data_IF_628486540719
#
_entry.id   IF_628486540719
#
_cell.length_a   1.000
_cell.length_b   1.000
_cell.length_c   1.000
_cell.angle_alpha   90.00
_cell.angle_beta   90.00
_cell.angle_gamma   90.00
#
_symmetry.space_group_name_H-M   'P 1'
#
loop_
_entity.id
_entity.type
_entity.pdbx_description
1 polymer ?
#
# COMPACT_ATOMS: atom_id res chain seq x y z
N UNK A 1 13.27 -16.57 -21.28
CA UNK A 1 12.33 -16.02 -19.77
C UNK A 1 11.59 -16.98 -19.14
N UNK A 2 11.82 -17.74 -18.40
CA UNK A 2 10.85 -19.15 -18.12
C UNK A 2 10.28 -18.36 -16.59
N UNK A 3 8.92 -18.16 -17.12
CA UNK A 3 7.79 -17.70 -16.05
C UNK A 3 8.15 -18.61 -14.73
N UNK A 4 8.89 -18.36 -13.78
CA UNK A 4 8.59 -19.48 -12.48
C UNK A 4 7.31 -19.80 -12.26
N UNK A 5 6.60 -20.59 -11.94
CA UNK A 5 5.61 -21.04 -11.27
C UNK A 5 5.62 -20.36 -10.01
N UNK A 6 4.60 -19.33 -9.97
CA UNK A 6 4.12 -18.42 -8.98
C UNK A 6 3.77 -19.60 -7.33
N UNK A 7 4.96 -18.67 -6.41
CA UNK A 7 4.87 -20.12 -5.76
C UNK A 7 3.42 -20.39 -5.00
N UNK A 8 2.54 -21.20 -4.81
CA UNK A 8 1.47 -21.30 -4.13
C UNK A 8 1.35 -21.00 -2.86
N UNK A 9 0.44 -20.51 -1.97
CA UNK A 9 0.77 -20.39 -0.64
C UNK A 9 -0.26 -20.77 0.08
N UNK A 10 0.28 -20.76 1.12
CA UNK A 10 -1.28 -21.25 2.18
C UNK A 10 -1.71 -20.24 2.95
N UNK A 11 -3.28 -20.77 3.61
CA UNK A 11 -3.90 -19.89 4.75
C UNK A 11 -2.86 -19.89 6.39
N UNK A 12 -2.24 -20.83 6.18
CA UNK A 12 -1.30 -20.62 7.32
C UNK A 12 -0.17 -19.89 7.66
N UNK A 13 0.17 -19.69 6.05
CA UNK A 13 1.33 -18.31 5.91
C UNK A 13 1.25 -17.14 6.67
N UNK A 14 -0.56 -16.65 6.76
CA UNK A 14 -1.01 -16.04 6.97
C UNK A 14 -0.89 -15.38 8.68
N UNK A 15 -1.10 -16.52 9.17
CA UNK A 15 -1.13 -16.50 10.76
C UNK A 15 0.50 -16.21 10.95
N UNK A 16 1.60 -16.99 10.56
CA UNK A 16 2.18 -17.29 10.75
C UNK A 16 3.21 -15.35 10.75
N UNK A 17 2.78 -14.84 9.32
CA UNK A 17 3.19 -13.26 9.00
C UNK A 17 2.74 -12.74 10.25
N UNK A 18 1.50 -12.46 10.22
CA UNK A 18 0.82 -11.60 11.52
C UNK A 18 1.42 -11.68 12.86
N UNK A 19 1.70 -12.64 13.11
CA UNK A 19 2.39 -12.82 14.41
C UNK A 19 3.89 -12.16 14.43
N UNK A 20 4.89 -12.17 12.77
CA UNK A 20 6.06 -11.70 12.99
C UNK A 20 5.77 -10.36 13.09
N UNK A 21 4.31 -9.30 12.44
CA UNK A 21 3.70 -8.03 12.33
C UNK A 21 3.88 -7.52 13.30
N UNK A 22 3.36 -7.82 14.64
CA UNK A 22 2.69 -7.52 15.33
C UNK A 22 4.04 -6.39 16.12
N UNK A 23 5.06 -7.20 16.40
CA UNK A 23 6.02 -6.89 17.39
C UNK A 23 6.86 -5.58 16.64
N UNK A 24 7.20 -5.91 14.84
CA UNK A 24 7.61 -5.60 14.38
C UNK A 24 6.90 -3.97 14.51
N UNK A 25 5.41 -4.05 14.18
CA UNK A 25 4.50 -2.54 14.14
C UNK A 25 4.48 -1.70 14.93
N UNK A 26 5.08 -1.97 16.59
CA UNK A 26 5.14 -1.72 17.59
C UNK A 26 6.80 -0.67 17.49
N UNK A 27 7.78 -1.33 17.13
CA UNK A 27 8.91 -0.64 16.98
C UNK A 27 9.13 -0.01 16.06
N UNK A 28 8.57 -0.25 14.49
CA UNK A 28 7.85 1.16 13.43
C UNK A 28 7.14 2.31 13.78
N UNK A 29 6.09 2.27 14.98
CA UNK A 29 5.58 3.03 14.95
C UNK A 29 6.59 4.24 16.23
N UNK A 30 7.31 3.11 17.09
CA UNK A 30 8.12 3.71 18.02
C UNK A 30 9.32 4.50 17.27
N UNK A 31 9.68 4.24 16.42
CA UNK A 31 10.74 4.70 15.35
C UNK A 31 9.81 6.33 14.44
N UNK A 32 8.87 6.12 13.81
CA UNK A 32 8.09 6.87 13.63
C UNK A 32 7.81 8.39 14.11
N UNK A 33 7.55 7.75 15.20
CA UNK A 33 7.46 9.01 16.35
C UNK A 33 8.78 9.64 16.61
N UNK A 34 9.61 8.83 16.67
CA UNK A 34 10.85 9.39 17.12
C UNK A 34 11.98 10.42 15.96
N UNK A 35 11.59 10.34 14.57
CA UNK A 35 12.04 10.50 13.68
C UNK A 35 11.24 11.72 13.33
N UNK A 36 10.05 12.15 13.77
CA UNK A 36 9.06 12.72 13.14
C UNK A 36 9.17 14.71 13.37
N UNK A 37 9.65 15.39 12.31
CA UNK A 37 9.80 16.31 12.05
C UNK A 37 11.76 16.72 11.52
N UNK A 38 12.07 15.49 11.82
CA UNK A 38 13.04 15.48 11.37
C UNK A 38 13.32 15.59 9.82
N UNK A 39 14.39 16.03 9.66
CA UNK A 39 14.85 16.53 7.94
C UNK A 39 16.12 15.94 7.39
N UNK A 40 15.82 15.18 5.70
CA UNK A 40 17.32 14.50 5.59
C UNK A 40 17.02 13.25 5.46
N UNK A 41 18.48 12.16 5.42
CA UNK A 41 18.51 10.99 5.37
C UNK A 41 18.73 10.57 6.93
N UNK A 42 17.62 9.65 7.19
CA UNK A 42 17.24 8.91 8.68
C UNK A 42 17.42 7.71 8.26
N UNK A 43 18.43 6.94 9.39
CA UNK A 43 18.08 5.60 9.38
C UNK A 43 17.19 5.36 9.97
N UNK A 44 16.36 4.37 9.63
CA UNK A 44 14.73 3.49 9.97
C UNK A 44 14.65 2.24 9.94
N UNK A 45 15.42 1.25 10.49
CA UNK A 45 15.60 0.21 10.33
C UNK A 45 13.92 -0.71 10.86
N UNK A 46 13.13 0.32 11.91
CA UNK A 46 12.45 -0.80 11.95
C UNK A 46 11.33 -0.67 11.47
N UNK A 47 11.14 0.36 10.65
CA UNK A 47 9.91 0.92 9.27
C UNK A 47 10.60 0.14 8.40
N UNK A 48 11.82 0.32 7.72
CA UNK A 48 12.28 -0.68 6.73
C UNK A 48 11.85 -2.16 7.28
N UNK A 49 12.47 -3.13 8.08
CA UNK A 49 11.80 -4.48 8.35
C UNK A 49 10.23 -4.86 8.32
N UNK A 50 9.54 -4.12 9.08
CA UNK A 50 8.04 -3.75 9.41
C UNK A 50 7.41 -3.47 7.69
N UNK A 51 7.91 -2.58 7.07
CA UNK A 51 7.81 -2.33 5.62
C UNK A 51 8.03 -4.06 4.39
N UNK A 52 9.54 -5.01 5.06
CA UNK A 52 9.50 -5.75 4.26
C UNK A 52 8.25 -6.75 4.77
N UNK A 53 8.28 -6.91 5.37
CA UNK A 53 7.47 -7.89 5.93
C UNK A 53 5.78 -7.83 6.00
N UNK A 54 5.87 -6.33 5.46
CA UNK A 54 4.41 -6.05 5.01
C UNK A 54 4.00 -6.33 3.30
N UNK A 55 5.47 -6.27 2.87
CA UNK A 55 5.31 -6.63 1.49
C UNK A 55 4.85 -8.21 0.98
N UNK A 56 5.63 -9.09 1.74
CA UNK A 56 5.44 -10.32 1.71
C UNK A 56 4.16 -10.77 2.17
N UNK A 57 3.44 -10.44 2.97
CA UNK A 57 1.97 -10.46 3.68
C UNK A 57 0.87 -10.40 2.70
N UNK A 58 1.35 -8.85 1.67
CA UNK A 58 0.20 -8.54 0.76
C UNK A 58 0.52 -9.20 -0.29
N UNK A 59 1.70 -9.82 -0.27
CA UNK A 59 2.28 -11.05 -1.87
C UNK A 59 1.52 -12.34 -1.39
N UNK A 60 1.63 -12.72 -0.20
CA UNK A 60 0.82 -14.08 0.17
C UNK A 60 -0.65 -13.85 -0.07
N UNK A 61 -1.24 -12.71 0.59
CA UNK A 61 -2.57 -12.08 0.51
C UNK A 61 -3.04 -12.00 -1.12
N UNK A 62 -2.24 -11.49 -1.92
CA UNK A 62 -2.51 -11.34 -3.35
C UNK A 62 -2.41 -13.18 -4.41
N UNK A 63 -1.63 -13.86 -3.88
CA UNK A 63 -1.57 -15.23 -4.40
C UNK A 63 -3.22 -15.89 -3.62
N UNK A 64 -3.03 -15.92 -2.38
CA UNK A 64 -4.42 -16.49 -2.19
C UNK A 64 -5.84 -16.14 -2.86
N UNK A 65 -6.07 -15.10 -2.91
CA UNK A 65 -6.96 -14.27 -4.00
C UNK A 65 -6.47 -14.89 -4.83
N UNK A 66 -5.82 -14.72 -5.74
CA UNK A 66 -5.81 -15.42 -7.15
C UNK A 66 -6.18 -17.39 -7.39
N UNK A 67 -5.87 -17.81 -5.91
CA UNK A 67 -6.43 -19.44 -5.98
C UNK A 67 -7.45 -19.19 -6.20
N UNK A 68 -8.41 -17.76 -5.53
CA UNK A 68 -9.98 -18.28 -5.13
C UNK A 68 -10.19 -18.59 -3.66
N UNK A 69 -9.11 -18.61 -2.84
CA UNK A 69 -9.08 -19.31 -1.42
C UNK A 69 -9.99 -17.94 -0.13
N UNK A 70 -9.41 -16.59 -0.92
CA UNK A 70 -10.11 -15.25 -0.38
C UNK A 70 -10.63 -14.44 -1.17
N UNK A 71 -11.84 -13.98 -0.89
CA UNK A 71 -12.83 -13.21 -1.67
C UNK A 71 -11.40 -11.42 -1.81
N UNK A 72 -11.50 -10.94 -2.41
CA UNK A 72 -10.96 -9.18 -3.08
C UNK A 72 -11.84 -8.69 -1.91
N UNK A 73 -11.00 -7.65 -1.15
CA UNK A 73 -11.45 -6.96 -0.39
C UNK A 73 -12.15 -5.63 -0.81
N UNK A 74 -13.16 -5.19 -0.34
CA UNK A 74 -13.91 -3.88 -0.35
C UNK A 74 -13.22 -3.00 -1.01
N UNK A 75 -12.17 -2.72 -0.43
CA UNK A 75 -11.14 -1.35 -1.59
C UNK A 75 -10.37 -2.02 -2.94
N UNK A 76 -10.35 -3.03 -2.56
CA UNK A 76 -9.45 -3.91 -3.97
C UNK A 76 -11.12 -3.61 -4.95
N UNK A 77 -12.00 -4.14 -5.05
CA UNK A 77 -13.56 -4.16 -6.14
C UNK A 77 -13.65 -2.23 -6.17
N UNK A 78 -13.71 -1.53 -5.64
CA UNK A 78 -14.14 -0.30 -5.67
C UNK A 78 -12.70 0.44 -6.41
N UNK A 79 -11.37 0.14 -5.65
CA UNK A 79 -10.48 0.68 -6.43
C UNK A 79 -10.91 0.65 -8.32
N UNK A 80 -11.04 -0.67 -8.60
CA UNK A 80 -11.15 -1.07 -9.81
C UNK A 80 -11.81 -0.72 -10.51
N UNK A 81 -13.11 -0.29 -9.44
CA UNK A 81 -14.33 0.42 -10.08
C UNK A 81 -14.10 1.59 -10.68
N UNK A 82 -13.61 2.73 -9.50
CA UNK A 82 -13.10 4.20 -9.71
C UNK A 82 -12.34 4.19 -10.80
N UNK A 83 -11.01 2.94 -10.87
CA UNK A 83 -10.17 3.36 -11.54
C UNK A 83 -10.94 3.33 -12.82
N UNK A 84 -11.61 2.18 -13.55
CA UNK A 84 -12.26 2.22 -14.51
C UNK A 84 -13.43 3.03 -14.86
N UNK A 85 -14.17 3.80 -14.12
CA UNK A 85 -14.91 5.15 -14.29
C UNK A 85 -13.98 6.04 -14.57
N UNK A 86 -13.06 6.37 -13.68
CA UNK A 86 -12.19 7.79 -13.85
C UNK A 86 -10.84 8.01 -13.84
N UNK A 87 -10.21 6.87 -15.00
CA UNK A 87 -9.26 6.90 -15.78
C UNK A 87 -8.21 8.17 -16.19
N UNK A 88 -9.09 9.00 -15.92
CA UNK A 88 -8.63 10.46 -16.16
C UNK A 88 -8.43 11.05 -14.75
N UNK A 89 -8.72 10.77 -13.96
CA UNK A 89 -9.01 11.90 -12.17
C UNK A 89 -7.79 11.84 -12.46
N UNK A 90 -7.31 13.17 -11.70
CA UNK A 90 -6.43 13.87 -11.22
C UNK A 90 -5.83 13.44 -9.67
N UNK A 91 -4.75 14.07 -9.55
CA UNK A 91 -4.36 13.70 -7.64
C UNK A 91 -5.52 15.19 -7.16
N UNK A 92 -5.56 14.61 -5.91
CA UNK A 92 -6.97 14.88 -5.28
C UNK A 92 -8.16 15.27 -5.75
N UNK A 93 -8.45 14.61 -7.11
CA UNK A 93 -9.89 14.70 -7.62
C UNK A 93 -10.64 13.59 -6.71
N UNK A 94 -11.98 14.33 -6.35
CA UNK A 94 -12.76 13.96 -5.25
C UNK A 94 -14.26 13.18 -6.47
N UNK A 95 -14.81 11.67 -6.27
CA UNK A 95 -15.73 11.85 -7.05
C UNK A 95 -16.66 10.61 -6.13
N UNK A 96 -17.92 10.23 -6.75
CA UNK A 96 -18.56 10.04 -6.50
C UNK A 96 -19.50 8.56 -6.31
N UNK A 97 -19.13 7.27 -5.86
CA UNK A 97 -19.51 6.16 -6.32
C UNK A 97 -19.78 5.32 -5.02
N UNK A 98 -20.97 4.72 -5.07
CA UNK A 98 -22.35 4.37 -4.19
C UNK A 98 -22.88 4.93 -2.98
N UNK A 99 -22.71 6.06 -3.51
CA UNK A 99 -23.21 7.40 -2.13
C UNK A 99 -22.11 7.63 -0.98
N UNK A 100 -21.11 7.17 -1.51
CA UNK A 100 -19.29 7.56 -1.07
C UNK A 100 -19.05 8.16 -1.89
N UNK A 101 -18.40 9.30 -0.60
CA UNK A 101 -16.79 9.36 -1.50
C UNK A 101 -15.87 9.42 -1.63
N UNK A 102 -14.68 9.90 -2.90
CA UNK A 102 -13.42 8.86 -3.24
C UNK A 102 -12.40 10.52 -3.43
N UNK A 103 -11.28 10.54 -3.29
CA UNK A 103 -10.66 11.44 -2.92
C UNK A 103 -9.36 10.22 -3.84
N UNK A 104 -8.91 10.80 -5.27
CA UNK A 104 -7.91 10.07 -5.56
C UNK A 104 -6.24 10.57 -4.99
N UNK A 105 -5.49 9.76 -4.90
CA UNK A 105 -4.13 10.13 -4.32
C UNK A 105 -2.57 9.61 -5.27
N UNK A 106 -2.05 10.37 -5.09
CA UNK A 106 -1.01 9.90 -6.15
C UNK A 106 0.25 9.87 -5.05
N UNK A 107 0.94 8.67 -5.15
CA UNK A 107 2.83 8.51 -4.05
C UNK A 107 3.54 8.30 -5.02
N UNK A 108 4.36 9.37 -5.00
CA UNK A 108 5.96 8.55 -5.61
C UNK A 108 6.38 6.96 -5.51
N UNK A 109 6.29 6.27 -6.64
CA UNK A 109 6.69 5.24 -6.61
C UNK A 109 8.25 4.72 -6.93
N UNK A 110 8.68 5.64 -8.08
CA UNK A 110 10.07 5.28 -8.58
C UNK A 110 10.25 6.63 -9.04
N UNK A 111 11.45 7.19 -8.91
CA UNK A 111 12.60 8.53 -9.11
C UNK A 111 13.51 7.59 -10.36
N UNK A 112 14.19 9.32 -10.60
CA UNK A 112 15.23 8.87 -11.64
C UNK A 112 16.30 8.79 -11.25
N UNK A 113 17.68 8.42 -12.14
CA UNK A 113 18.95 8.27 -11.76
C UNK A 113 19.45 9.09 -10.10
N UNK A 114 18.87 10.44 -10.57
CA UNK A 114 19.40 11.47 -9.84
C UNK A 114 18.56 11.48 -8.53
N UNK A 115 17.26 10.76 -8.22
CA UNK A 115 16.53 11.26 -7.40
C UNK A 115 15.59 12.19 -7.47
N UNK A 116 15.77 12.82 -8.15
CA UNK A 116 14.79 14.75 -8.86
C UNK A 116 13.32 14.12 -9.37
N UNK A 117 13.53 13.36 -9.97
CA UNK A 117 12.31 13.31 -10.78
C UNK A 117 11.42 12.17 -10.37
N UNK A 118 10.22 12.28 -10.24
CA UNK A 118 8.93 11.11 -9.82
C UNK A 118 9.07 10.60 -11.52
N UNK A 119 9.15 9.66 -11.58
CA UNK A 119 9.42 8.60 -13.07
C UNK A 119 7.72 7.54 -13.20
N UNK A 120 7.35 7.15 -11.83
CA UNK A 120 5.78 6.54 -11.92
C UNK A 120 5.08 6.80 -10.42
N UNK A 121 4.34 6.66 -10.53
CA UNK A 121 3.27 7.33 -9.09
C UNK A 121 2.32 6.15 -9.37
N UNK A 122 2.35 5.58 -8.19
CA UNK A 122 1.22 4.85 -7.28
C UNK A 122 -0.13 5.49 -7.04
N UNK A 123 -0.99 5.06 -7.88
CA UNK A 123 -2.43 5.78 -7.53
C UNK A 123 -3.73 4.87 -6.74
N UNK A 124 -4.35 5.62 -6.06
CA UNK A 124 -4.99 4.57 -5.19
C UNK A 124 -5.88 5.65 -4.94
N UNK A 125 -7.08 5.18 -4.10
CA UNK A 125 -8.35 5.75 -3.80
C UNK A 125 -8.56 6.36 -1.97
N UNK A 126 -8.50 6.88 -1.73
CA UNK A 126 -9.02 7.27 -0.09
C UNK A 126 -11.03 7.50 0.02
N UNK A 127 -11.48 6.22 0.74
CA UNK A 127 -12.89 6.78 0.83
C UNK A 127 -12.16 8.39 2.17
N UNK A 128 -13.37 9.09 1.70
CA UNK A 128 -13.60 10.15 2.42
C UNK A 128 -14.88 10.32 3.66
N UNK A 129 -14.25 11.20 4.83
CA UNK A 129 -15.65 10.74 6.03
C UNK A 129 -16.44 12.31 5.42
N UNK A 130 -17.31 12.35 5.92
CA UNK A 130 -18.01 13.58 6.09
C UNK A 130 -17.31 14.99 6.19
N UNK A 131 -16.47 14.74 6.90
CA UNK A 131 -15.12 15.62 7.62
C UNK A 131 -14.61 16.31 6.31
N UNK A 132 -14.61 15.74 4.87
CA UNK A 132 -13.51 15.89 4.27
C UNK A 132 -12.08 15.13 4.33
N UNK A 133 -12.13 14.53 5.38
CA UNK A 133 -10.94 13.60 5.93
C UNK A 133 -10.82 12.22 5.02
N UNK A 134 -9.44 11.72 5.12
CA UNK A 134 -9.61 10.53 4.74
C UNK A 134 -10.36 8.95 5.74
N UNK A 135 -11.05 8.33 5.48
CA UNK A 135 -11.46 7.48 6.57
C UNK A 135 -10.28 6.64 6.99
N UNK A 136 -10.33 6.40 8.39
CA UNK A 136 -8.47 5.19 8.83
C UNK A 136 -8.47 3.89 8.63
N UNK A 137 -9.87 3.51 8.49
CA UNK A 137 -10.02 2.10 8.57
C UNK A 137 -9.39 1.99 7.27
N UNK A 138 -10.15 2.57 5.89
CA UNK A 138 -10.12 2.16 4.24
C UNK A 138 -8.37 3.01 4.45
N UNK A 139 -7.71 3.90 4.93
CA UNK A 139 -6.58 4.08 4.56
C UNK A 139 -5.43 2.98 5.29
N UNK A 140 -6.04 2.14 6.20
CA UNK A 140 -5.14 0.91 6.47
C UNK A 140 -5.50 -0.10 5.72
N UNK A 141 -6.21 -0.27 4.99
CA UNK A 141 -6.53 -1.54 4.05
C UNK A 141 -6.11 -1.08 2.79
N UNK A 142 -5.77 0.19 2.57
CA UNK A 142 -5.34 0.36 1.55
C UNK A 142 -3.25 0.11 1.60
N UNK A 143 -2.91 0.56 2.75
CA UNK A 143 -1.61 0.66 3.20
C UNK A 143 -1.58 -0.85 3.29
N UNK A 144 -2.17 -2.07 4.12
CA UNK A 144 -2.02 -3.21 3.31
C UNK A 144 -1.94 -4.22 2.69
N UNK A 145 -3.28 -3.74 1.25
CA UNK A 145 -2.90 -4.19 0.18
C UNK A 145 -1.88 -4.01 -0.60
N UNK A 146 -1.63 -2.65 -0.90
CA UNK A 146 -0.39 -2.14 -1.22
C UNK A 146 0.68 -1.37 -0.92
N UNK A 147 1.60 -2.18 -0.02
CA UNK A 147 2.45 -1.39 1.47
C UNK A 147 3.65 -0.89 0.07
N UNK A 148 4.04 -1.37 -1.24
CA UNK A 148 4.76 -1.23 -2.51
C UNK A 148 4.53 0.67 -2.61
N UNK A 149 2.89 0.89 -2.73
CA UNK A 149 2.65 2.16 -3.13
C UNK A 149 3.31 3.33 -2.37
N UNK A 150 3.32 2.97 -0.66
CA UNK A 150 3.94 4.06 0.45
C UNK A 150 5.96 3.63 -0.04
N UNK A 151 6.56 2.95 -0.36
CA UNK A 151 7.66 2.92 -0.96
C UNK A 151 8.49 3.35 -1.71
N UNK A 152 9.28 4.22 -1.72
CA UNK A 152 10.26 4.97 -3.17
C UNK A 152 11.20 4.09 -3.17
N UNK A 153 11.09 3.67 -4.55
CA UNK A 153 11.92 2.55 -4.89
C UNK A 153 13.12 3.78 -5.74
N UNK A 154 14.41 3.70 -5.21
CA UNK A 154 15.27 4.58 -5.60
C UNK A 154 16.33 3.53 -6.86
N UNK A 155 15.30 3.06 -7.79
CA UNK A 155 16.16 2.45 -8.93
C UNK A 155 16.52 0.94 -8.55
N UNK A 156 16.36 0.02 -9.50
CA UNK A 156 16.64 -1.32 -9.43
C UNK A 156 17.73 -1.38 -9.31
N UNK A 157 18.91 -1.55 -8.47
CA UNK A 157 20.19 -2.35 -8.62
C UNK A 157 20.12 -3.24 -8.90
#
# INVERSE_FOLDING_TARGET
>A
MSKSIPKLHVISELYDINEQLMPLKALADRERRAIFGLTGMVYTPHIDDYMQVSIKKAEILACLKAQGLMAQSEVEVITIALDFLHKRARNNAVVEYDGNSYQRKFSPLKLSKSGKVVRTWAKYWFLQLPSGRADPEWEAQVREIWPTYFLIRTIDM
#
